data_IF_192343180710
#
_entry.id   IF_192343180710
#
_cell.length_a   1.000
_cell.length_b   1.000
_cell.length_c   1.000
_cell.angle_alpha   90.00
_cell.angle_beta   90.00
_cell.angle_gamma   90.00
#
_symmetry.space_group_name_H-M   'P 1'
#
loop_
_entity.id
_entity.type
_entity.pdbx_description
1 polymer ?
#
# COMPACT_ATOMS: atom_id res chain seq x y z
N UNK A 1 -12.10 5.37 30.30
CA UNK A 1 -12.43 6.24 29.51
C UNK A 1 -13.01 6.42 28.28
N UNK A 2 -14.38 6.18 27.94
CA UNK A 2 -14.54 5.78 26.56
C UNK A 2 -14.16 6.68 25.64
N UNK A 3 -13.17 6.47 24.65
CA UNK A 3 -12.58 6.96 23.75
C UNK A 3 -13.12 7.88 22.91
N UNK A 4 -12.80 9.10 22.59
CA UNK A 4 -13.64 10.38 21.85
C UNK A 4 -14.25 9.82 20.35
N UNK A 5 -13.49 8.93 19.97
CA UNK A 5 -13.82 8.26 18.75
C UNK A 5 -14.89 7.42 18.13
N UNK A 6 -16.04 7.75 18.88
CA UNK A 6 -17.66 7.33 18.65
C UNK A 6 -18.05 8.65 18.16
N UNK A 7 -18.40 9.60 19.01
CA UNK A 7 -18.50 11.09 18.43
C UNK A 7 -18.37 11.37 16.98
N UNK A 8 -16.68 11.28 16.52
CA UNK A 8 -16.57 11.92 15.48
C UNK A 8 -16.58 10.76 14.21
N UNK A 9 -16.75 9.60 14.43
CA UNK A 9 -17.46 8.38 13.24
C UNK A 9 -18.74 9.16 12.88
N UNK A 10 -19.98 9.23 14.03
CA UNK A 10 -21.19 9.81 13.48
C UNK A 10 -21.28 10.90 12.95
N UNK A 11 -20.31 12.28 12.87
CA UNK A 11 -20.33 13.39 11.82
C UNK A 11 -20.01 12.98 10.35
N UNK A 12 -19.31 12.13 10.54
CA UNK A 12 -18.74 11.72 8.69
C UNK A 12 -19.44 10.54 8.21
N UNK A 13 -20.26 9.65 8.92
CA UNK A 13 -21.38 9.14 8.35
C UNK A 13 -22.61 10.15 7.83
N UNK A 14 -23.13 11.04 8.55
CA UNK A 14 -23.76 11.70 8.48
C UNK A 14 -23.74 13.28 7.43
N UNK A 15 -22.17 13.02 6.90
CA UNK A 15 -21.68 14.18 5.74
C UNK A 15 -22.16 13.90 4.53
N UNK A 16 -22.93 14.40 3.91
CA UNK A 16 -23.05 14.40 2.16
C UNK A 16 -22.54 13.91 1.53
N UNK A 17 -20.96 14.85 2.20
CA UNK A 17 -19.88 14.80 0.70
C UNK A 17 -19.20 13.52 1.07
N UNK A 18 -19.10 12.49 2.06
CA UNK A 18 -19.06 11.11 2.08
C UNK A 18 -19.41 9.99 1.72
N UNK A 19 -19.62 9.97 0.66
CA UNK A 19 -20.15 8.22 -0.10
C UNK A 19 -19.95 7.31 0.62
N UNK A 20 -18.59 7.28 1.41
CA UNK A 20 -18.53 5.57 2.35
C UNK A 20 -17.29 6.11 2.96
N UNK A 21 -17.60 5.02 4.01
CA UNK A 21 -16.67 5.17 5.31
C UNK A 21 -16.65 4.14 5.90
N UNK A 22 -15.42 3.48 6.31
CA UNK A 22 -15.31 2.06 7.46
C UNK A 22 -14.14 2.58 8.25
N UNK A 23 -14.56 2.84 9.46
CA UNK A 23 -13.65 2.80 10.52
C UNK A 23 -12.74 1.32 10.90
N UNK A 24 -11.41 1.41 10.86
CA UNK A 24 -10.51 0.01 10.99
C UNK A 24 -10.41 -0.12 12.37
N UNK A 25 -10.28 -1.00 12.87
CA UNK A 25 -10.18 -1.67 14.06
C UNK A 25 -9.14 -2.36 14.25
N UNK A 26 -8.46 -2.25 15.69
CA UNK A 26 -7.25 -2.53 15.60
C UNK A 26 -7.31 -4.48 15.14
N UNK A 27 -6.95 -4.84 14.44
CA UNK A 27 -6.99 -6.58 14.76
C UNK A 27 -5.72 -6.91 15.25
N UNK A 28 -5.43 -8.02 16.10
CA UNK A 28 -4.68 -8.61 16.57
C UNK A 28 -3.95 -9.27 15.15
N UNK A 29 -3.00 -9.12 15.11
CA UNK A 29 -1.82 -10.05 14.20
C UNK A 29 -1.61 -10.87 14.77
N UNK A 30 -2.09 -12.03 13.96
CA UNK A 30 -1.91 -13.42 13.55
C UNK A 30 -0.41 -12.99 12.91
N UNK A 31 0.60 -13.66 13.39
CA UNK A 31 1.77 -13.75 12.34
C UNK A 31 1.28 -15.13 11.59
N UNK A 32 1.19 -15.08 10.10
CA UNK A 32 0.94 -16.52 9.97
C UNK A 32 2.49 -16.70 10.34
N UNK A 33 2.34 -17.68 11.52
CA UNK A 33 2.97 -18.66 11.46
C UNK A 33 2.87 -19.50 10.72
N UNK A 34 3.74 -20.99 10.34
CA UNK A 34 3.70 -21.79 9.42
C UNK A 34 3.28 -22.66 10.08
N UNK A 35 1.44 -22.58 9.91
CA UNK A 35 0.27 -22.75 10.77
C UNK A 35 0.84 -24.13 10.97
N UNK A 36 0.70 -24.89 12.25
CA UNK A 36 0.72 -26.45 12.17
C UNK A 36 -0.30 -26.74 11.40
N UNK A 37 0.27 -27.78 10.38
CA UNK A 37 -0.50 -28.10 9.15
C UNK A 37 -1.94 -29.27 9.58
N UNK A 38 -2.17 -29.52 10.89
CA UNK A 38 -3.03 -30.10 11.02
C UNK A 38 -4.89 -29.52 11.54
N UNK A 39 -5.23 -28.23 11.38
CA UNK A 39 -6.65 -28.14 11.91
C UNK A 39 -6.92 -27.43 10.11
N UNK A 40 -6.43 -27.72 9.33
CA UNK A 40 -7.43 -27.56 7.57
C UNK A 40 -7.23 -28.69 7.11
N UNK A 41 -8.56 -29.13 7.13
CA UNK A 41 -8.46 -30.50 6.33
C UNK A 41 -7.93 -30.38 4.74
N UNK A 42 -7.41 -31.80 4.44
CA UNK A 42 -6.81 -32.04 3.59
C UNK A 42 -7.07 -31.32 2.03
N UNK A 43 -8.76 -31.83 1.94
CA UNK A 43 -10.12 -31.20 1.08
C UNK A 43 -9.65 -29.54 0.69
N UNK A 44 -9.52 -29.10 1.60
CA UNK A 44 -9.87 -27.40 2.03
C UNK A 44 -8.66 -27.07 1.47
N UNK A 45 -7.14 -27.70 1.58
CA UNK A 45 -6.01 -27.22 1.23
C UNK A 45 -5.78 -27.46 -0.17
N UNK A 46 -6.67 -28.93 -0.48
CA UNK A 46 -6.19 -28.76 -1.89
C UNK A 46 -6.99 -28.45 -3.02
N UNK A 47 -8.41 -27.87 -2.26
CA UNK A 47 -9.02 -26.90 -3.06
C UNK A 47 -8.46 -25.26 -3.56
N UNK A 48 -8.08 -25.06 -1.77
CA UNK A 48 -7.14 -23.54 -2.01
C UNK A 48 -5.71 -23.68 -3.08
N UNK A 49 -5.15 -24.72 -3.27
CA UNK A 49 -4.00 -25.17 -3.83
C UNK A 49 -4.50 -24.93 -4.85
N UNK A 50 -5.52 -26.22 -5.62
CA UNK A 50 -5.90 -26.15 -7.14
C UNK A 50 -6.43 -24.52 -7.81
N UNK A 51 -7.25 -23.97 -6.49
CA UNK A 51 -7.72 -22.57 -7.32
C UNK A 51 -6.48 -22.10 -7.53
N UNK A 52 -5.85 -21.54 -6.50
CA UNK A 52 -4.31 -21.04 -6.71
C UNK A 52 -3.55 -21.20 -7.57
N UNK A 53 -3.18 -22.99 -8.00
CA UNK A 53 -2.45 -23.63 -8.90
C UNK A 53 -3.68 -23.02 -10.68
N UNK A 54 -4.63 -22.82 -10.32
CA UNK A 54 -5.29 -22.35 -11.77
C UNK A 54 -5.40 -20.95 -11.72
N UNK A 55 -5.66 -19.95 -11.12
CA UNK A 55 -5.08 -18.80 -11.14
C UNK A 55 -3.91 -18.71 -11.39
N UNK A 56 -3.03 -19.45 -11.26
CA UNK A 56 -1.39 -19.13 -10.91
C UNK A 56 -1.30 -19.88 -12.45
N UNK A 57 -1.58 -20.82 -12.73
CA UNK A 57 -1.65 -21.28 -14.26
C UNK A 57 -1.70 -20.48 -15.69
N UNK A 58 -2.97 -20.17 -14.98
CA UNK A 58 -3.88 -18.89 -15.81
C UNK A 58 -2.79 -17.84 -16.28
N UNK A 59 -2.44 -17.30 -15.64
CA UNK A 59 -1.04 -16.22 -15.02
C UNK A 59 0.22 -16.63 -15.32
N UNK A 60 0.82 -17.79 -15.24
CA UNK A 60 2.34 -18.51 -14.89
C UNK A 60 2.57 -18.84 -16.91
N UNK A 61 2.08 -18.15 -17.49
CA UNK A 61 2.64 -18.00 -19.02
C UNK A 61 4.12 -16.84 -18.51
N UNK A 62 5.23 -17.86 -18.26
CA UNK A 62 6.53 -17.10 -18.30
C UNK A 62 6.83 -15.20 -19.01
N UNK A 63 6.76 -14.20 -17.76
CA UNK A 63 7.62 -13.11 -17.78
C UNK A 63 7.57 -12.09 -18.70
N UNK A 64 6.30 -11.35 -18.86
CA UNK A 64 6.12 -10.03 -19.73
C UNK A 64 7.20 -8.86 -18.46
N UNK A 65 7.00 -9.02 -17.34
CA UNK A 65 6.86 -8.12 -16.17
C UNK A 65 8.43 -7.49 -16.17
N UNK A 66 9.57 -8.24 -16.57
CA UNK A 66 11.11 -7.86 -15.92
C UNK A 66 11.27 -6.75 -17.35
N UNK A 67 10.69 -6.56 -18.40
CA UNK A 67 10.47 -5.70 -19.75
C UNK A 67 9.65 -4.64 -19.43
N UNK A 68 9.00 -4.25 -18.47
CA UNK A 68 8.08 -3.54 -18.30
C UNK A 68 8.50 -2.49 -17.43
N UNK A 69 9.15 -2.35 -16.16
CA UNK A 69 9.95 -1.59 -15.29
C UNK A 69 11.26 -1.38 -15.07
N UNK A 70 11.82 -0.15 -15.40
CA UNK A 70 13.02 0.49 -15.74
C UNK A 70 13.53 0.90 -14.31
N UNK A 71 13.07 0.57 -13.37
CA UNK A 71 13.43 1.07 -12.16
C UNK A 71 14.28 0.04 -11.58
N UNK A 72 16.03 0.85 -11.48
CA UNK A 72 16.94 -0.17 -10.90
C UNK A 72 16.34 -0.82 -9.53
N UNK A 73 16.00 -0.50 -8.94
CA UNK A 73 15.09 -1.24 -7.08
C UNK A 73 14.31 -2.17 -7.53
N UNK A 74 13.74 -2.25 -9.08
CA UNK A 74 11.98 -3.22 -8.99
C UNK A 74 12.90 -4.02 -8.45
N UNK A 75 14.27 -5.48 -8.59
CA UNK A 75 14.34 -6.31 -8.96
C UNK A 75 14.50 -6.59 -6.70
N UNK A 76 14.48 -5.51 -5.78
CA UNK A 76 14.72 -5.91 -4.29
C UNK A 76 13.53 -5.87 -3.84
N UNK A 77 12.17 -5.36 -4.81
CA UNK A 77 10.92 -4.95 -4.08
C UNK A 77 9.88 -6.37 -4.25
N UNK A 78 10.44 -7.18 -3.29
CA UNK A 78 9.72 -8.81 -3.21
C UNK A 78 8.34 -8.48 -2.63
N UNK A 79 7.95 -7.65 -1.90
CA UNK A 79 6.25 -7.83 -2.07
C UNK A 79 6.00 -7.29 -2.88
N UNK A 80 6.14 -6.51 -3.79
CA UNK A 80 5.32 -6.61 -5.30
C UNK A 80 5.11 -7.70 -6.38
N UNK A 81 6.50 -8.26 -6.38
CA UNK A 81 6.64 -9.27 -7.50
C UNK A 81 7.37 -10.46 -6.91
N UNK A 82 6.95 -11.71 -6.23
CA UNK A 82 7.98 -13.02 -6.18
C UNK A 82 8.35 -13.88 -7.25
N UNK A 83 9.72 -13.31 -7.44
CA UNK A 83 10.52 -14.33 -8.49
C UNK A 83 9.95 -15.80 -8.97
N UNK A 84 9.08 -16.00 -8.07
CA UNK A 84 8.07 -17.28 -8.74
C UNK A 84 8.54 -18.37 -7.61
N UNK A 85 8.80 -18.39 -6.20
CA UNK A 85 8.98 -18.77 -5.16
C UNK A 85 8.49 -18.68 -4.22
N UNK A 86 8.11 -17.48 -3.76
CA UNK A 86 6.96 -16.95 -2.82
C UNK A 86 5.37 -17.06 -2.71
N UNK A 87 4.60 -17.72 -1.74
CA UNK A 87 3.45 -17.21 -1.55
C UNK A 87 3.52 -15.79 -0.97
N UNK A 88 4.46 -15.09 -0.76
CA UNK A 88 4.56 -13.76 0.44
C UNK A 88 4.60 -12.24 -0.42
N UNK A 89 4.24 -12.48 -1.77
CA UNK A 89 3.63 -11.11 -2.07
C UNK A 89 2.45 -10.47 -2.19
N UNK A 90 2.28 -9.49 -2.62
CA UNK A 90 0.85 -9.22 -2.19
C UNK A 90 -0.26 -9.50 -3.42
N UNK A 91 0.74 -9.88 -4.38
CA UNK A 91 -0.52 -10.25 -6.06
C UNK A 91 -0.37 -9.15 -6.70
N UNK A 92 0.21 -7.66 -6.43
CA UNK A 92 0.05 -6.44 -7.22
C UNK A 92 0.39 -6.25 -8.67
N UNK A 93 1.59 -7.25 -8.91
CA UNK A 93 1.75 -7.62 -10.27
C UNK A 93 0.19 -7.43 -11.37
N UNK A 94 -0.24 -8.64 -10.95
CA UNK A 94 -1.30 -9.25 -11.33
C UNK A 94 -2.59 -8.07 -11.75
N UNK A 95 -2.52 -7.42 -10.71
CA UNK A 95 -3.82 -6.46 -10.98
C UNK A 95 -3.33 -5.09 -11.78
N UNK A 96 -2.03 -5.02 -12.19
CA UNK A 96 -1.50 -3.96 -12.59
C UNK A 96 -1.51 -4.51 -14.06
N UNK A 97 -1.21 -5.84 -14.22
CA UNK A 97 -1.55 -6.19 -15.52
C UNK A 97 -3.40 -6.09 -16.20
N UNK A 98 -4.19 -6.17 -15.17
CA UNK A 98 -5.45 -6.07 -15.36
C UNK A 98 -5.72 -4.51 -16.10
N UNK A 99 -4.96 -3.59 -15.71
CA UNK A 99 -4.71 -2.07 -16.31
C UNK A 99 -5.24 -1.37 -14.71
N UNK A 100 -5.31 -1.89 -13.85
CA UNK A 100 -5.35 -1.14 -12.32
C UNK A 100 -4.11 -0.52 -11.58
N UNK A 101 -4.48 0.67 -11.84
CA UNK A 101 -2.79 1.37 -11.09
C UNK A 101 -2.81 2.00 -10.04
N UNK A 102 -4.33 2.61 -9.85
CA UNK A 102 -4.48 3.61 -9.17
C UNK A 102 -4.73 4.86 -9.69
N UNK A 103 -4.87 5.32 -10.67
CA UNK A 103 -4.98 6.30 -11.10
C UNK A 103 -5.98 7.12 -11.66
N UNK A 104 -6.23 8.23 -11.05
CA UNK A 104 -7.51 9.16 -10.26
C UNK A 104 -7.73 8.45 -9.39
N UNK A 105 -7.06 8.65 -8.57
CA UNK A 105 -6.89 7.91 -6.74
C UNK A 105 -5.78 9.08 -6.44
N UNK A 106 -6.41 9.60 -5.33
CA UNK A 106 -5.46 10.59 -4.40
C UNK A 106 -5.34 10.23 -3.17
N UNK A 107 -4.35 10.04 -2.52
CA UNK A 107 -4.36 9.59 -1.26
C UNK A 107 -3.58 10.84 0.02
N UNK A 108 -3.76 10.83 0.60
CA UNK A 108 -3.28 11.22 2.04
C UNK A 108 -2.29 10.94 2.73
N UNK A 109 -1.29 10.99 3.23
CA UNK A 109 -0.29 10.13 4.13
C UNK A 109 -0.40 11.43 5.29
N UNK A 110 -0.66 10.68 6.42
CA UNK A 110 -0.39 11.63 7.58
C UNK A 110 0.75 11.23 8.53
N UNK A 111 1.65 11.72 8.32
CA UNK A 111 3.03 11.75 9.11
C UNK A 111 3.50 13.07 9.18
N UNK A 112 5.55 12.67 9.42
CA UNK A 112 6.13 14.05 9.64
C UNK A 112 6.33 14.80 8.42
N UNK A 113 6.05 14.58 7.36
CA UNK A 113 6.16 15.31 6.26
C UNK A 113 6.45 14.61 4.72
N UNK A 114 6.32 15.41 3.67
CA UNK A 114 6.64 14.49 2.53
C UNK A 114 7.93 15.21 1.25
N UNK A 115 8.78 14.69 1.18
CA UNK A 115 9.40 15.26 0.42
C UNK A 115 9.25 15.23 -1.31
N UNK A 116 7.88 16.88 -1.62
CA UNK A 116 7.43 16.40 -2.86
C UNK A 116 8.57 16.55 -3.83
N UNK A 117 9.33 16.85 -4.15
CA UNK A 117 10.60 17.13 -4.92
C UNK A 117 11.51 15.92 -5.20
N UNK A 118 11.06 14.76 -4.35
CA UNK A 118 11.68 13.62 -5.04
C UNK A 118 11.23 12.92 -6.38
N UNK A 119 12.54 12.70 -6.58
CA UNK A 119 12.32 11.85 -8.59
C UNK A 119 11.26 11.16 -8.36
N UNK A 120 11.07 10.04 -7.83
CA UNK A 120 10.60 9.05 -7.31
C UNK A 120 8.63 9.88 -7.53
N UNK A 121 8.52 10.66 -6.83
CA UNK A 121 7.42 11.61 -6.00
C UNK A 121 6.72 12.25 -6.80
N UNK A 122 7.57 13.42 -7.49
CA UNK A 122 7.16 14.76 -7.77
C UNK A 122 6.21 14.72 -8.88
N UNK A 123 6.48 13.71 -9.74
CA UNK A 123 5.59 13.26 -11.16
C UNK A 123 4.16 12.88 -10.77
N UNK A 124 3.75 12.57 -9.39
CA UNK A 124 2.79 12.37 -8.84
C UNK A 124 2.02 12.82 -7.94
N UNK A 125 2.45 13.72 -7.27
CA UNK A 125 2.18 14.31 -5.65
C UNK A 125 1.26 15.58 -6.31
N UNK A 126 0.36 16.06 -5.29
CA UNK A 126 -0.55 16.34 -5.30
C UNK A 126 -0.75 17.44 -4.23
N UNK A 127 -0.43 19.13 -4.38
CA UNK A 127 -0.56 19.84 -3.92
C UNK A 127 -1.99 19.95 -2.97
N UNK A 128 -3.14 19.45 -3.64
CA UNK A 128 -4.41 20.23 -2.68
C UNK A 128 -4.49 18.88 -1.59
N UNK A 129 -4.05 17.86 -1.47
CA UNK A 129 -3.98 16.93 -0.62
C UNK A 129 -2.85 16.43 0.26
N UNK A 130 -2.10 17.60 0.24
CA UNK A 130 -1.18 18.03 1.26
C UNK A 130 -1.34 19.66 1.72
N UNK A 131 -0.71 19.30 3.26
CA UNK A 131 -0.93 20.38 3.97
C UNK A 131 0.25 20.23 5.38
N UNK A 132 0.72 21.28 5.83
CA UNK A 132 1.79 21.04 6.92
C UNK A 132 0.86 21.85 8.07
N UNK A 133 0.44 20.97 8.82
CA UNK A 133 -0.35 21.45 10.22
C UNK A 133 0.50 22.14 11.18
N UNK A 134 1.85 21.41 11.71
CA UNK A 134 2.88 21.85 12.44
C UNK A 134 2.89 23.40 12.27
N UNK A 135 3.33 23.89 10.78
CA UNK A 135 3.46 25.33 10.32
C UNK A 135 2.43 25.56 9.92
N UNK A 136 1.13 25.09 9.53
CA UNK A 136 0.04 26.29 9.16
C UNK A 136 0.28 26.45 7.90
N UNK A 137 0.65 25.87 7.00
CA UNK A 137 0.94 26.18 5.43
C UNK A 137 1.27 24.85 4.68
N UNK A 138 1.02 25.52 3.35
CA UNK A 138 1.09 24.60 2.24
C UNK A 138 1.87 23.78 1.51
N UNK A 139 3.45 23.73 2.34
CA UNK A 139 4.81 23.25 2.21
C UNK A 139 4.17 21.96 3.24
N UNK A 140 4.24 20.78 2.62
CA UNK A 140 4.41 19.55 3.42
C UNK A 140 5.54 19.37 3.31
N UNK A 141 6.82 19.93 2.92
CA UNK A 141 8.16 19.27 3.04
C UNK A 141 8.88 19.41 4.67
N UNK A 142 9.53 18.28 4.98
CA UNK A 142 10.40 18.47 6.35
C UNK A 142 11.19 19.33 6.10
N UNK A 143 11.12 20.55 6.95
CA UNK A 143 12.00 21.62 7.09
C UNK A 143 13.60 20.14 7.90
N UNK A 144 14.01 20.72 6.29
CA UNK A 144 15.65 19.83 6.59
C UNK A 144 16.14 21.15 7.60
N UNK A 145 16.30 20.99 9.12
CA UNK A 145 17.28 21.71 9.49
C UNK A 145 18.38 21.97 8.96
N UNK A 146 18.76 23.45 9.15
CA UNK A 146 20.02 24.17 8.76
C UNK A 146 21.22 23.58 8.78
N UNK A 147 21.82 22.12 8.89
CA UNK A 147 23.31 21.65 9.26
C UNK A 147 24.00 21.37 7.92
N UNK A 148 23.54 21.68 6.55
CA UNK A 148 23.95 21.01 5.58
C UNK A 148 24.42 22.01 4.66
N UNK A 149 24.22 23.43 5.08
CA UNK A 149 24.94 24.74 4.38
C UNK A 149 25.99 25.29 4.75
N UNK A 150 26.59 24.69 5.93
CA UNK A 150 27.95 25.36 6.98
C UNK A 150 29.16 24.52 6.32
N UNK A 151 29.16 24.06 5.24
CA UNK A 151 30.23 23.33 4.61
C UNK A 151 30.24 23.47 2.96
N UNK A 152 30.79 24.87 2.96
CA UNK A 152 31.55 25.50 1.76
C UNK A 152 32.58 26.15 1.92
#
# INVERSE_FOLDING_TARGET
>A
MPRQTIEHRDQLINDSAVLWIEQQETMVRVKRSDFEDNLVSKSVRNLWDSTRQFFFTIGANQNPTRHRFNDELWPHQWYLHSSGFSRFDHGIAKVWEMGITGRGIVVTILDDGLEWNHADLSANYDPNASYDMNDDDPDPCIETDIFFQMKN
#
